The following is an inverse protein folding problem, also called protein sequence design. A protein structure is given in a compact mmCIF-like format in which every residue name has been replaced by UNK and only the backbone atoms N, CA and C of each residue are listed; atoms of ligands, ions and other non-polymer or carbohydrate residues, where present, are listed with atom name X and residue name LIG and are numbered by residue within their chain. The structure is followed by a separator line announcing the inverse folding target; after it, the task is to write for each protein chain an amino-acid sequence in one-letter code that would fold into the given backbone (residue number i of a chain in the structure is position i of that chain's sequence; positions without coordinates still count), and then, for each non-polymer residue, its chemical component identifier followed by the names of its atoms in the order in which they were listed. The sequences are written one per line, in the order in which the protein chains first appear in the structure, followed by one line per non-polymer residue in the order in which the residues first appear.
data_IF_688757136768
#
_entry.id   IF_688757136768
#
_cell.length_a   1.000
_cell.length_b   1.000
_cell.length_c   1.000
_cell.angle_alpha   90.00
_cell.angle_beta   90.00
_cell.angle_gamma   90.00
#
_symmetry.space_group_name_H-M   'P 1'
#
loop_
_entity.id
_entity.type
_entity.pdbx_description
1 polymer ?
#
# COMPACT_ATOMS: atom_id res chain seq x y z
N UNK A 1 33.84 -33.69 4.03
CA UNK A 1 33.35 -32.30 5.01
C UNK A 1 32.88 -31.56 4.08
N UNK A 2 31.74 -31.22 4.93
CA UNK A 2 31.03 -30.36 3.99
C UNK A 2 30.76 -28.99 3.98
N UNK A 3 30.52 -28.38 2.76
CA UNK A 3 31.52 -27.15 2.24
C UNK A 3 31.19 -26.37 3.25
N UNK A 4 31.76 -25.32 3.02
CA UNK A 4 31.42 -23.88 4.39
C UNK A 4 30.43 -23.21 4.29
N UNK A 5 29.47 -23.45 2.73
CA UNK A 5 28.16 -23.13 2.39
C UNK A 5 27.03 -23.99 3.28
N UNK A 6 27.04 -25.53 2.82
CA UNK A 6 26.51 -26.66 3.77
C UNK A 6 26.40 -26.24 4.90
N UNK A 7 27.39 -25.96 5.75
CA UNK A 7 27.88 -25.56 7.34
C UNK A 7 26.77 -24.38 7.85
N UNK A 8 26.99 -23.41 6.38
CA UNK A 8 26.35 -21.95 6.55
C UNK A 8 24.68 -22.00 6.97
N UNK A 9 24.48 -22.87 5.66
CA UNK A 9 23.07 -22.93 5.24
C UNK A 9 22.18 -23.58 6.81
N UNK A 10 22.69 -25.00 7.21
CA UNK A 10 22.32 -25.66 8.19
C UNK A 10 22.00 -24.53 9.34
N UNK A 11 23.04 -23.89 9.57
CA UNK A 11 22.89 -22.67 11.02
C UNK A 11 21.67 -21.70 11.12
N UNK A 12 21.13 -21.83 9.14
CA UNK A 12 19.73 -20.74 10.07
C UNK A 12 18.67 -21.06 10.53
N UNK A 13 18.10 -20.98 10.89
CA UNK A 13 16.97 -21.36 11.78
C UNK A 13 16.13 -21.43 11.04
N UNK A 14 14.58 -23.10 11.22
CA UNK A 14 13.54 -22.91 10.80
C UNK A 14 12.05 -22.37 10.57
N UNK A 15 12.68 -21.06 11.55
CA UNK A 15 11.59 -19.48 11.32
C UNK A 15 11.90 -18.41 10.36
N UNK A 16 13.75 -18.62 10.17
CA UNK A 16 13.93 -17.68 8.98
C UNK A 16 13.75 -18.57 7.72
N UNK A 17 13.61 -19.92 7.37
CA UNK A 17 13.53 -20.61 6.63
C UNK A 17 11.72 -20.04 6.13
N UNK A 18 10.86 -20.54 7.49
CA UNK A 18 9.35 -20.24 7.08
C UNK A 18 8.96 -18.90 6.72
N UNK A 19 10.09 -18.24 7.42
CA UNK A 19 9.71 -16.50 6.50
C UNK A 19 10.07 -16.17 5.42
N UNK A 20 10.61 -16.88 5.13
CA UNK A 20 11.47 -16.84 3.32
C UNK A 20 10.90 -17.54 2.26
N UNK A 21 10.14 -18.62 2.72
CA UNK A 21 9.14 -19.35 2.14
C UNK A 21 7.83 -18.93 1.97
N UNK A 22 6.95 -18.20 3.51
CA UNK A 22 5.71 -17.34 3.45
C UNK A 22 5.67 -15.94 2.99
N UNK A 23 6.66 -15.10 3.36
CA UNK A 23 6.73 -13.77 2.79
C UNK A 23 7.30 -13.91 1.18
N UNK A 24 8.50 -14.61 1.12
CA UNK A 24 9.03 -14.45 -0.11
C UNK A 24 8.24 -15.05 -0.89
N UNK A 25 7.71 -16.11 -0.61
CA UNK A 25 7.13 -16.86 -2.09
C UNK A 25 5.66 -16.62 -2.20
N UNK A 26 5.29 -15.43 -1.14
CA UNK A 26 3.98 -14.61 -1.56
C UNK A 26 4.37 -13.38 -2.43
N UNK A 27 5.15 -12.82 -2.26
CA UNK A 27 5.55 -11.69 -2.95
C UNK A 27 6.42 -12.55 -4.47
N UNK A 28 6.84 -13.25 -4.81
CA UNK A 28 6.79 -14.21 -5.58
C UNK A 28 5.68 -14.45 -6.38
N UNK A 29 5.18 -15.14 -5.71
CA UNK A 29 3.97 -15.23 -6.40
C UNK A 29 2.91 -14.17 -7.00
N UNK A 30 3.05 -12.79 -6.19
CA UNK A 30 2.11 -12.21 -7.09
C UNK A 30 2.91 -11.45 -7.88
N UNK A 31 4.29 -10.95 -8.16
CA UNK A 31 4.81 -10.93 -8.99
C UNK A 31 4.34 -11.61 -9.88
N UNK A 32 4.69 -12.93 -10.41
CA UNK A 32 4.44 -13.90 -11.24
C UNK A 32 3.19 -13.92 -12.09
N UNK A 33 1.68 -13.53 -10.92
CA UNK A 33 0.78 -13.59 -11.57
C UNK A 33 0.78 -12.05 -12.42
N UNK A 34 1.00 -10.80 -12.04
CA UNK A 34 1.19 -9.53 -12.56
C UNK A 34 2.22 -9.71 -13.55
N UNK A 35 2.62 -10.86 -13.77
CA UNK A 35 4.26 -10.38 -15.13
C UNK A 35 3.95 -11.25 -15.58
N UNK A 36 2.87 -11.62 -16.40
CA UNK A 36 2.63 -12.91 -17.71
C UNK A 36 3.60 -12.84 -18.67
N UNK A 37 4.04 -13.78 -19.29
CA UNK A 37 4.72 -13.87 -20.48
C UNK A 37 6.61 -12.58 -20.13
N UNK A 38 6.72 -12.23 -19.12
CA UNK A 38 7.52 -11.19 -19.15
C UNK A 38 7.10 -9.51 -19.09
N UNK A 39 5.89 -9.57 -19.56
CA UNK A 39 4.94 -7.97 -19.76
C UNK A 39 5.82 -6.80 -19.24
N UNK A 40 6.09 -7.05 -18.22
CA UNK A 40 6.64 -5.89 -17.24
C UNK A 40 8.33 -5.13 -17.79
N UNK A 41 8.25 -5.80 -18.36
CA UNK A 41 10.12 -5.69 -19.25
C UNK A 41 10.18 -5.43 -20.24
N UNK A 42 8.70 -5.63 -20.96
CA UNK A 42 8.46 -4.84 -22.50
C UNK A 42 8.49 -3.37 -22.45
N UNK A 43 8.55 -2.98 -23.79
CA UNK A 43 8.31 -1.46 -23.75
C UNK A 43 7.09 -0.77 -24.25
N UNK A 44 6.11 -1.91 -24.24
CA UNK A 44 4.66 -1.38 -24.48
C UNK A 44 4.43 -0.33 -23.29
N UNK A 45 3.18 0.07 -23.51
CA UNK A 45 2.25 1.04 -22.12
C UNK A 45 1.38 -0.22 -22.15
N UNK A 46 1.11 -0.32 -20.98
CA UNK A 46 -0.42 -0.78 -19.99
C UNK A 46 -1.64 0.02 -20.23
N UNK A 47 -2.78 -1.29 -21.05
CA UNK A 47 -3.72 -1.07 -20.90
C UNK A 47 -5.19 -1.66 -20.06
N UNK A 48 -6.23 -1.56 -20.64
CA UNK A 48 -6.76 -2.29 -19.89
C UNK A 48 -7.62 -1.18 -19.12
N UNK A 49 -9.35 -0.79 -18.74
CA UNK A 49 -10.10 0.00 -17.57
C UNK A 49 -9.80 1.02 -17.93
N UNK A 50 -9.50 1.82 -17.04
CA UNK A 50 -9.00 3.35 -16.61
C UNK A 50 -7.60 3.48 -16.19
N UNK A 51 -7.00 2.06 -16.59
CA UNK A 51 -5.28 2.11 -16.34
C UNK A 51 -4.70 2.68 -17.51
N UNK A 52 -4.95 2.54 -19.01
CA UNK A 52 -4.83 3.38 -19.81
C UNK A 52 -4.88 5.00 -19.96
N UNK A 53 -5.74 5.33 -19.32
CA UNK A 53 -5.83 6.57 -18.99
C UNK A 53 -4.34 7.39 -18.21
N UNK A 54 -3.44 6.58 -17.24
CA UNK A 54 -2.97 7.26 -16.73
C UNK A 54 -1.54 6.74 -17.37
N UNK A 55 -1.33 6.48 -18.77
CA UNK A 55 -0.64 6.37 -19.60
C UNK A 55 -0.06 7.99 -20.09
N UNK A 56 -1.17 8.89 -19.99
CA UNK A 56 -0.73 9.93 -20.21
C UNK A 56 -0.58 10.97 -19.16
N UNK A 57 -0.67 11.02 -18.03
CA UNK A 57 -0.61 11.72 -16.77
C UNK A 57 0.55 12.25 -16.63
N UNK A 58 1.82 11.02 -16.30
CA UNK A 58 3.15 10.80 -15.52
C UNK A 58 3.88 11.74 -17.44
N UNK A 59 3.61 11.50 -18.00
CA UNK A 59 4.08 12.46 -19.18
C UNK A 59 3.78 13.76 -19.02
N UNK A 60 2.78 14.02 -18.83
CA UNK A 60 2.14 15.58 -18.80
C UNK A 60 3.18 16.15 -17.90
N UNK A 61 2.95 15.54 -16.34
CA UNK A 61 3.61 16.24 -15.19
C UNK A 61 5.16 16.47 -15.66
N UNK A 62 5.94 15.14 -16.73
CA UNK A 62 6.94 15.63 -16.72
C UNK A 62 7.64 16.49 -17.76
N UNK A 63 6.51 17.31 -19.11
CA UNK A 63 6.81 17.75 -20.01
C UNK A 63 6.12 18.93 -19.91
N UNK A 64 5.20 18.97 -18.72
CA UNK A 64 4.40 19.81 -18.82
C UNK A 64 4.88 21.02 -17.57
N UNK A 65 4.64 20.30 -16.35
CA UNK A 65 4.49 21.02 -14.94
C UNK A 65 6.00 21.13 -14.20
N UNK A 66 6.26 19.95 -14.42
CA UNK A 66 7.73 20.29 -13.60
C UNK A 66 8.78 20.84 -14.58
N UNK A 67 9.09 21.24 -15.75
CA UNK A 67 9.94 21.94 -15.86
C UNK A 67 9.29 23.66 -15.67
N UNK A 68 8.51 23.76 -15.50
CA UNK A 68 7.68 25.12 -14.96
C UNK A 68 7.71 24.86 -13.03
N UNK A 69 8.00 24.61 -12.59
CA UNK A 69 8.50 24.08 -11.27
C UNK A 69 6.87 24.15 -10.61
N UNK A 70 5.86 23.65 -11.30
CA UNK A 70 4.40 23.23 -11.31
C UNK A 70 4.31 22.17 -10.66
N UNK A 71 3.33 21.31 -9.61
CA UNK A 71 2.59 19.93 -9.45
C UNK A 71 1.31 19.95 -10.22
N UNK A 72 0.55 20.88 -10.11
CA UNK A 72 -1.10 21.14 -11.18
C UNK A 72 -1.10 22.09 -12.42
N UNK A 73 -1.97 21.81 -13.05
CA UNK A 73 -2.08 22.86 -13.99
C UNK A 73 -3.13 22.81 -14.84
N UNK A 74 -3.58 23.63 -15.72
CA UNK A 74 -4.50 23.43 -16.86
C UNK A 74 -3.92 22.63 -18.22
N UNK A 75 -4.76 21.79 -18.66
CA UNK A 75 -4.49 21.57 -20.24
C UNK A 75 -5.27 21.47 -20.55
N UNK A 76 -4.99 21.69 -22.38
CA UNK A 76 -6.11 21.74 -23.22
C UNK A 76 -6.40 21.01 -23.47
N UNK A 77 -6.19 19.36 -23.25
CA UNK A 77 -5.98 17.82 -23.71
C UNK A 77 -7.85 17.70 -23.14
N UNK A 78 -8.26 16.86 -24.37
CA UNK A 78 -9.69 16.87 -24.21
C UNK A 78 -11.01 17.84 -23.87
N UNK A 79 -11.41 18.22 -24.66
CA UNK A 79 -13.01 18.93 -25.28
C UNK A 79 -11.72 20.43 -24.99
N UNK A 80 -12.55 21.12 -23.60
CA UNK A 80 -12.20 22.12 -23.60
C UNK A 80 -10.81 22.64 -22.76
N UNK A 81 -10.67 21.41 -21.91
CA UNK A 81 -9.56 21.33 -21.38
C UNK A 81 -9.87 21.18 -19.56
N UNK A 82 -9.11 20.44 -19.02
CA UNK A 82 -9.59 19.89 -17.59
C UNK A 82 -7.94 20.12 -16.61
N UNK A 83 -8.48 20.43 -15.36
CA UNK A 83 -7.57 20.78 -14.17
C UNK A 83 -6.51 19.74 -13.80
N UNK A 84 -5.85 19.46 -14.37
CA UNK A 84 -4.63 18.23 -14.35
C UNK A 84 -4.08 18.69 -12.60
N UNK A 85 -4.28 17.08 -11.91
CA UNK A 85 -3.69 17.38 -11.00
C UNK A 85 -3.96 17.99 -9.40
N UNK A 86 -5.36 18.75 -9.74
CA UNK A 86 -5.69 19.00 -8.84
C UNK A 86 -6.51 18.40 -7.91
N UNK A 87 -7.00 17.41 -8.49
CA UNK A 87 -7.81 16.62 -7.61
C UNK A 87 -7.60 15.01 -7.77
N UNK A 88 -6.44 14.22 -8.42
CA UNK A 88 -5.64 13.46 -8.63
C UNK A 88 -4.22 13.07 -7.53
N UNK A 89 -4.02 11.80 -7.77
CA UNK A 89 -2.64 11.35 -6.58
C UNK A 89 -1.29 12.24 -7.28
N UNK A 90 -0.89 13.31 -6.65
CA UNK A 90 0.18 13.61 -7.62
C UNK A 90 1.51 12.91 -7.34
N UNK A 91 1.74 11.91 -6.01
CA UNK A 91 2.85 11.19 -5.65
C UNK A 91 3.52 10.03 -6.50
N UNK A 92 2.04 9.27 -6.53
CA UNK A 92 2.39 8.44 -7.52
C UNK A 92 2.99 8.26 -8.86
N UNK A 93 2.68 9.37 -9.58
CA UNK A 93 3.00 9.95 -10.94
C UNK A 93 4.54 10.92 -10.91
N UNK A 94 4.37 11.17 -9.55
CA UNK A 94 5.95 11.37 -9.84
C UNK A 94 7.06 10.13 -9.83
N UNK A 95 6.42 9.37 -8.78
CA UNK A 95 7.24 8.01 -8.64
C UNK A 95 7.43 7.48 -10.39
N UNK A 96 6.63 7.25 -10.87
CA UNK A 96 6.33 6.72 -12.68
C UNK A 96 7.37 8.04 -13.31
N UNK A 97 7.87 9.15 -12.98
CA UNK A 97 8.44 10.19 -14.00
C UNK A 97 9.96 9.95 -13.12
N UNK A 98 10.02 10.23 -11.84
CA UNK A 98 11.40 9.82 -11.43
C UNK A 98 12.42 8.21 -11.79
N UNK A 99 10.99 6.96 -11.77
CA UNK A 99 11.62 5.96 -13.10
C UNK A 99 11.97 6.11 -14.09
N UNK A 100 11.11 6.91 -14.94
CA UNK A 100 11.61 6.64 -16.32
C UNK A 100 13.10 8.05 -16.46
N UNK A 101 12.48 9.27 -16.40
CA UNK A 101 13.81 9.83 -16.69
C UNK A 101 15.34 9.65 -15.79
N UNK A 102 14.68 9.12 -14.51
CA UNK A 102 15.90 8.57 -13.85
C UNK A 102 17.09 9.93 -12.99
N UNK A 103 16.95 10.09 -11.22
CA UNK A 103 16.98 10.85 -10.93
C UNK A 103 18.33 11.57 -10.74
N UNK A 104 19.57 10.90 -11.64
CA UNK A 104 20.81 10.93 -11.49
C UNK A 104 21.70 10.73 -13.10
N UNK A 105 20.49 11.49 -14.03
CA UNK A 105 21.12 10.66 -15.38
C UNK A 105 22.10 11.95 -16.07
N UNK A 106 22.07 12.88 -15.57
CA UNK A 106 23.53 13.65 -15.72
C UNK A 106 24.56 12.91 -15.14
N UNK A 107 24.26 12.58 -14.29
CA UNK A 107 25.60 11.93 -13.06
C UNK A 107 25.78 10.77 -13.34
N UNK A 108 25.47 9.61 -14.31
CA UNK A 108 25.44 8.65 -14.61
C UNK A 108 26.84 8.04 -14.56
N UNK A 109 27.52 8.58 -14.95
CA UNK A 109 29.16 8.14 -15.37
C UNK A 109 29.55 8.12 -13.84
N UNK A 110 29.10 8.85 -12.53
CA UNK A 110 30.06 9.11 -11.58
C UNK A 110 29.41 7.85 -10.38
N UNK A 111 27.69 7.92 -10.39
CA UNK A 111 27.03 7.06 -9.34
C UNK A 111 26.80 5.61 -10.46
N UNK A 112 26.68 5.06 -11.20
CA UNK A 112 27.20 3.73 -11.50
C UNK A 112 28.22 3.01 -10.92
N UNK A 113 29.81 4.10 -11.11
CA UNK A 113 30.50 2.87 -11.22
C UNK A 113 30.46 3.22 -8.88
N UNK A 114 29.98 4.29 -8.56
CA UNK A 114 29.79 4.24 -7.38
C UNK A 114 28.68 3.16 -6.56
N UNK A 115 27.84 2.61 -7.25
CA UNK A 115 26.83 1.87 -6.72
C UNK A 115 27.58 0.12 -7.10
N UNK A 116 28.18 0.15 -8.36
CA UNK A 116 29.08 -0.97 -8.17
C UNK A 116 30.23 -1.32 -7.17
N UNK A 117 30.51 -0.12 -6.99
CA UNK A 117 31.56 -0.18 -6.05
C UNK A 117 30.96 -0.68 -4.45
N UNK A 118 29.81 0.01 -4.23
CA UNK A 118 28.97 -0.51 -2.78
C UNK A 118 28.86 -1.72 -2.93
N UNK A 119 28.03 -2.27 -4.15
CA UNK A 119 27.57 -3.66 -4.14
C UNK A 119 28.80 -4.63 -4.25
N UNK A 120 30.06 -3.97 -4.55
CA UNK A 120 31.56 -5.11 -4.41
C UNK A 120 31.71 -5.61 -2.84
N UNK A 121 31.65 -4.12 -1.75
CA UNK A 121 31.77 -3.75 -0.65
C UNK A 121 31.09 -4.71 0.64
N UNK A 122 29.96 -4.71 0.16
CA UNK A 122 28.50 -5.32 0.64
C UNK A 122 28.92 -7.26 0.28
N UNK A 123 29.55 -7.53 -0.67
CA UNK A 123 29.18 -8.80 -1.23
C UNK A 123 30.69 -9.36 -0.93
N UNK A 124 31.69 -8.44 -0.73
CA UNK A 124 32.89 -8.81 0.06
C UNK A 124 33.44 -8.70 1.59
N UNK A 125 32.39 -7.98 2.26
CA UNK A 125 32.31 -7.93 3.34
C UNK A 125 31.41 -8.68 4.35
N UNK A 126 30.33 -9.12 3.62
CA UNK A 126 29.25 -10.35 3.79
C UNK A 126 29.11 -9.86 5.32
N UNK A 127 28.66 -8.58 5.50
CA UNK A 127 28.56 -7.82 7.10
C UNK A 127 27.00 -8.10 7.31
N UNK A 128 26.58 -8.20 8.87
CA UNK A 128 24.65 -8.63 9.28
C UNK A 128 23.68 -8.11 8.13
N UNK A 129 23.34 -8.56 7.04
CA UNK A 129 21.78 -7.89 6.37
C UNK A 129 22.83 -7.46 5.41
N UNK A 130 23.98 -7.89 4.75
CA UNK A 130 24.30 -7.55 3.48
C UNK A 130 23.21 -7.77 2.53
N UNK A 131 22.21 -8.55 2.49
CA UNK A 131 21.59 -9.02 1.22
C UNK A 131 20.78 -7.85 1.31
N UNK A 132 20.10 -7.33 2.33
CA UNK A 132 19.19 -6.48 2.47
C UNK A 132 19.22 -5.07 1.85
N UNK A 133 20.54 -5.01 2.47
CA UNK A 133 21.25 -3.67 2.15
C UNK A 133 21.67 -3.96 0.25
N UNK A 134 21.94 -4.90 -0.13
CA UNK A 134 22.15 -5.00 -1.57
C UNK A 134 20.71 -4.59 -2.33
N UNK A 135 19.78 -5.31 -1.78
CA UNK A 135 18.23 -5.09 -1.92
C UNK A 135 17.90 -3.69 -1.95
N UNK A 136 17.65 -3.07 -1.03
CA UNK A 136 17.62 -1.38 -1.32
C UNK A 136 18.95 -1.01 -2.15
N UNK A 137 20.30 -1.19 -1.95
CA UNK A 137 21.23 -0.75 -3.00
C UNK A 137 20.35 -0.91 -5.06
N UNK A 138 19.75 -2.39 -4.82
CA UNK A 138 19.35 -2.58 -6.43
C UNK A 138 18.06 -1.73 -6.62
N UNK A 139 17.22 -1.69 -5.52
CA UNK A 139 15.99 -0.92 -5.42
C UNK A 139 16.51 0.82 -5.15
N UNK A 140 17.02 1.52 -5.26
CA UNK A 140 18.17 2.81 -5.48
C UNK A 140 18.16 2.91 -6.71
N UNK A 141 18.74 2.17 -7.57
CA UNK A 141 19.33 1.96 -9.07
C UNK A 141 18.64 2.02 -9.77
N UNK A 142 17.34 1.25 -9.17
CA UNK A 142 16.34 1.59 -10.47
C UNK A 142 15.99 2.86 -10.60
N UNK A 143 15.55 4.09 -9.46
CA UNK A 143 15.33 5.54 -9.50
C UNK A 143 16.17 6.41 -10.08
N UNK A 144 17.73 6.04 -9.79
CA UNK A 144 18.59 6.30 -10.45
C UNK A 144 19.11 6.34 -12.13
N UNK A 145 19.13 5.20 -12.71
CA UNK A 145 18.84 4.76 -13.67
C UNK A 145 17.52 5.09 -14.61
N UNK A 146 17.76 5.74 -15.74
CA UNK A 146 16.28 5.97 -16.75
C UNK A 146 15.66 5.21 -17.22
N UNK A 147 14.49 4.00 -16.68
CA UNK A 147 13.80 3.49 -17.46
C UNK A 147 12.77 3.63 -18.48
N UNK A 148 13.09 2.73 -19.84
CA UNK A 148 11.91 3.66 -20.57
C UNK A 148 10.16 3.49 -19.83
N UNK A 149 9.59 4.50 -20.28
CA UNK A 149 8.19 4.95 -19.79
C UNK A 149 7.22 3.99 -19.66
N UNK A 150 7.07 3.15 -20.60
CA UNK A 150 6.05 1.68 -20.74
C UNK A 150 6.47 1.15 -19.23
N UNK A 151 8.03 0.79 -19.56
CA UNK A 151 7.84 0.05 -18.16
C UNK A 151 8.03 0.92 -16.95
N UNK A 152 8.04 2.02 -16.52
CA UNK A 152 8.57 2.69 -15.28
C UNK A 152 7.01 2.59 -14.87
N UNK A 153 5.58 3.12 -15.78
CA UNK A 153 4.49 3.02 -15.24
C UNK A 153 4.34 1.38 -15.00
N UNK A 154 4.04 0.52 -15.89
CA UNK A 154 4.01 -0.73 -15.52
C UNK A 154 4.49 -1.35 -14.07
N UNK A 155 5.98 -0.57 -13.95
CA UNK A 155 6.32 -1.32 -12.37
C UNK A 155 5.68 -0.20 -11.52
N UNK A 156 5.53 0.75 -11.56
CA UNK A 156 5.15 1.43 -10.33
C UNK A 156 3.47 1.28 -10.21
N UNK A 157 3.11 0.95 -11.23
CA UNK A 157 1.68 0.19 -11.38
C UNK A 157 1.57 -1.01 -10.55
N UNK A 158 2.59 -2.00 -10.48
CA UNK A 158 2.14 -2.94 -9.79
C UNK A 158 2.62 -3.17 -8.05
N UNK A 159 3.64 -2.27 -8.32
CA UNK A 159 4.57 -2.50 -7.16
C UNK A 159 4.75 -2.77 -5.88
N UNK A 160 2.83 -1.69 -5.66
CA UNK A 160 1.98 -1.29 -4.18
C UNK A 160 1.89 -2.87 -4.16
N UNK A 161 0.89 -4.13 -4.84
CA UNK A 161 0.73 -5.36 -4.94
C UNK A 161 1.75 -6.13 -4.84
N UNK A 162 3.35 -6.14 -5.24
CA UNK A 162 4.05 -6.95 -4.91
C UNK A 162 4.52 -6.73 -3.49
N UNK A 163 4.43 -5.43 -3.38
CA UNK A 163 5.14 -5.09 -1.98
C UNK A 163 4.28 -5.35 -1.25
N UNK A 164 3.15 -5.42 -0.99
CA UNK A 164 2.16 -5.83 -0.22
C UNK A 164 2.14 -6.97 0.94
N UNK A 165 2.73 -8.11 0.57
CA UNK A 165 3.10 -9.14 1.69
C UNK A 165 4.13 -9.18 2.17
N UNK A 166 5.27 -8.31 2.06
CA UNK A 166 6.17 -7.65 2.72
C UNK A 166 5.90 -6.29 3.62
N UNK A 167 4.98 -5.91 3.37
CA UNK A 167 4.24 -4.65 4.11
C UNK A 167 3.06 -5.30 5.00
N UNK A 168 2.85 -6.50 5.15
CA UNK A 168 1.85 -7.23 6.30
C UNK A 168 2.72 -8.27 7.04
N UNK A 169 4.09 -8.29 6.82
CA UNK A 169 5.13 -8.99 7.46
C UNK A 169 5.70 -7.70 8.54
N UNK A 170 5.85 -6.79 7.90
CA UNK A 170 6.88 -5.49 8.56
C UNK A 170 5.33 -5.08 9.53
N UNK A 171 3.99 -5.27 9.23
CA UNK A 171 3.23 -4.66 9.99
C UNK A 171 2.70 -5.69 11.53
N UNK A 172 2.77 -7.22 11.01
CA UNK A 172 2.90 -8.20 12.12
C UNK A 172 3.98 -8.36 12.89
N UNK A 173 5.11 -8.20 12.42
CA UNK A 173 6.94 -7.90 13.38
C UNK A 173 7.04 -6.90 14.11
N UNK A 174 6.42 -5.55 13.40
CA UNK A 174 6.17 -3.96 13.99
C UNK A 174 5.53 -4.07 15.46
N UNK A 175 4.50 -4.41 15.25
CA UNK A 175 3.11 -5.12 15.98
C UNK A 175 3.48 -6.35 17.28
N UNK A 176 4.69 -6.70 17.16
CA UNK A 176 5.28 -7.70 17.79
C UNK A 176 4.09 -9.17 18.19
N UNK A 177 4.20 -9.45 17.10
CA UNK A 177 3.17 -10.93 16.76
C UNK A 177 4.46 -11.84 17.18
N UNK A 178 3.97 -12.72 17.95
CA UNK A 178 4.98 -13.83 18.09
C UNK A 178 5.41 -14.47 16.64
N UNK A 179 6.27 -15.54 16.41
CA UNK A 179 6.24 -17.07 15.62
C UNK A 179 5.08 -17.85 15.64
N UNK A 180 3.84 -17.74 14.27
CA UNK A 180 4.50 -17.58 13.26
C UNK A 180 3.75 -16.36 12.47
N UNK A 181 3.25 -15.61 13.20
CA UNK A 181 2.50 -14.70 13.03
C UNK A 181 2.79 -13.10 12.03
N UNK A 182 3.50 -12.55 12.14
CA UNK A 182 4.67 -11.73 10.84
C UNK A 182 4.39 -12.45 9.73
N UNK A 183 4.73 -13.74 9.67
CA UNK A 183 4.18 -14.62 8.16
C UNK A 183 3.16 -14.69 7.93
N UNK A 184 2.17 -15.08 8.97
CA UNK A 184 0.69 -15.33 8.49
C UNK A 184 -0.29 -13.99 8.38
N UNK A 185 0.46 -12.95 8.68
CA UNK A 185 -0.07 -11.75 7.89
C UNK A 185 0.78 -11.01 6.64
N UNK A 186 1.45 -11.60 6.46
CA UNK A 186 1.84 -11.45 4.64
C UNK A 186 1.12 -12.17 4.36
N UNK A 187 0.69 -13.89 4.43
CA UNK A 187 -0.04 -14.56 3.82
C UNK A 187 -1.59 -14.30 3.42
N UNK A 188 -1.99 -13.52 4.70
CA UNK A 188 -3.30 -12.59 4.66
C UNK A 188 -3.61 -11.66 3.83
N UNK A 189 -2.14 -10.84 3.24
CA UNK A 189 -2.78 -10.09 2.53
C UNK A 189 -3.30 -10.59 0.92
N UNK A 190 -2.71 -11.94 0.52
CA UNK A 190 -3.18 -13.06 -0.93
C UNK A 190 -4.28 -12.27 -1.26
N UNK A 191 -5.50 -12.89 -0.11
CA UNK A 191 -6.95 -13.35 -0.32
C UNK A 191 -7.64 -12.12 -0.38
N UNK A 192 -6.76 -10.86 0.15
CA UNK A 192 -7.29 -9.32 -0.03
C UNK A 192 -6.76 -9.01 -1.72
N UNK A 193 -5.50 -9.24 -1.90
CA UNK A 193 -4.85 -9.04 -3.13
C UNK A 193 -5.64 -9.39 -4.51
N UNK A 194 -6.06 -10.63 -4.48
CA UNK A 194 -7.07 -11.78 -4.81
C UNK A 194 -8.30 -11.81 -5.27
N UNK A 195 -9.13 -10.75 -4.38
CA UNK A 195 -10.35 -10.65 -3.78
C UNK A 195 -11.51 -9.78 -4.85
N UNK A 196 -11.98 -11.11 -5.43
CA UNK A 196 -13.20 -10.78 -6.99
C UNK A 196 -14.43 -10.43 -6.52
N UNK A 197 -14.12 -9.92 -5.32
CA UNK A 197 -15.74 -9.22 -4.70
C UNK A 197 -15.93 -7.25 -5.52
N UNK A 198 -14.80 -6.53 -5.37
CA UNK A 198 -14.87 -5.60 -5.87
C UNK A 198 -13.84 -5.20 -7.48
N UNK A 199 -13.99 -4.42 -7.98
CA UNK A 199 -12.96 -4.28 -8.99
C UNK A 199 -12.66 -2.40 -9.14
N UNK A 200 -13.12 -2.07 -8.64
CA UNK A 200 -12.98 -0.34 -8.69
C UNK A 200 -13.00 0.54 -7.51
N UNK A 201 -13.38 -0.41 -6.52
CA UNK A 201 -13.37 -0.04 -4.54
C UNK A 201 -11.73 0.21 -4.19
N UNK A 202 -10.72 -0.51 -4.80
CA UNK A 202 -9.25 0.09 -4.74
C UNK A 202 -8.36 -1.29 -3.66
N UNK A 203 -7.19 -0.82 -4.17
CA UNK A 203 -6.08 -1.90 -3.15
C UNK A 203 -6.21 -3.12 -3.38
N UNK A 204 -6.85 -3.60 -4.74
CA UNK A 204 -6.75 -5.21 -5.05
C UNK A 204 -6.66 -5.33 -6.83
N UNK A 205 -5.91 -6.37 -7.21
CA UNK A 205 -5.48 -6.99 -8.23
C UNK A 205 -6.58 -6.18 -9.33
N UNK A 206 -8.11 -6.36 -9.45
CA UNK A 206 -9.14 -5.47 -10.06
C UNK A 206 -9.25 -4.07 -10.11
N UNK A 207 -8.82 -3.74 -8.93
CA UNK A 207 -9.05 -2.20 -9.18
C UNK A 207 -7.87 -2.01 -9.20
N UNK A 208 -6.76 -2.20 -9.81
CA UNK A 208 -5.53 -1.94 -9.50
C UNK A 208 -5.40 -1.46 -11.27
N UNK A 209 -6.17 -2.74 -12.23
CA UNK A 209 -6.49 -2.76 -13.96
C UNK A 209 -7.28 -1.67 -13.96
N UNK A 210 -8.55 -1.18 -12.94
CA UNK A 210 -9.55 -0.13 -13.09
C UNK A 210 -8.67 0.95 -12.65
N UNK A 211 -7.35 1.23 -13.02
CA UNK A 211 -6.66 2.81 -12.96
C UNK A 211 -6.87 3.43 -11.00
N UNK A 212 -6.71 2.43 -9.91
CA UNK A 212 -6.55 2.38 -8.72
C UNK A 212 -5.48 1.97 -8.13
N UNK A 213 -4.56 1.91 -8.79
CA UNK A 213 -2.88 1.47 -8.81
C UNK A 213 -2.45 1.98 -7.37
N UNK A 214 -2.75 3.57 -7.74
CA UNK A 214 -2.22 4.10 -6.18
C UNK A 214 -2.34 3.95 -5.12
N UNK A 215 -4.09 3.33 -4.66
CA UNK A 215 -4.31 2.65 -3.99
C UNK A 215 -3.54 1.59 -3.01
N UNK A 216 -3.18 0.57 -3.95
CA UNK A 216 -2.40 -0.40 -3.56
C UNK A 216 -0.85 0.16 -2.50
N UNK A 217 -0.14 1.05 -4.00
CA UNK A 217 0.38 1.97 -2.85
C UNK A 217 0.77 2.54 -1.38
N UNK A 218 -0.80 2.88 -1.29
CA UNK A 218 -1.67 3.63 -0.17
C UNK A 218 -1.59 2.49 1.17
N UNK A 219 -2.14 1.44 0.59
CA UNK A 219 -2.06 -0.13 1.68
C UNK A 219 -1.12 -0.26 1.60
N UNK A 220 0.32 -0.60 0.98
CA UNK A 220 1.46 -0.98 1.51
C UNK A 220 2.23 0.11 2.59
N UNK A 221 2.04 1.22 2.11
CA UNK A 221 2.74 2.50 3.18
C UNK A 221 1.72 1.79 4.77
N UNK A 222 0.14 2.33 4.55
CA UNK A 222 -0.56 2.53 5.63
C UNK A 222 -0.52 0.71 6.67
N UNK A 223 -0.10 -0.18 6.00
CA UNK A 223 0.21 -1.41 6.34
C UNK A 223 1.46 -1.16 7.69
N UNK A 224 2.73 -0.78 6.82
CA UNK A 224 3.70 -0.33 7.61
C UNK A 224 3.83 0.56 9.03
N UNK A 225 3.18 1.25 8.46
CA UNK A 225 2.23 3.10 9.28
C UNK A 225 1.52 2.09 11.00
N UNK A 226 0.43 1.10 10.06
CA UNK A 226 -0.11 0.74 11.45
C UNK A 226 0.77 -0.41 12.60
N UNK A 227 1.21 -0.75 12.07
CA UNK A 227 2.70 -1.50 12.56
C UNK A 227 3.10 -0.89 13.19
N UNK A 228 4.22 0.26 13.01
CA UNK A 228 5.03 1.07 13.64
C UNK A 228 3.60 1.88 14.78
N UNK A 229 2.73 2.17 14.14
CA UNK A 229 1.66 2.83 15.73
C UNK A 229 1.53 1.49 16.50
N UNK A 230 1.13 0.71 16.85
CA UNK A 230 0.96 -0.13 17.71
C UNK A 230 2.13 -0.10 18.58
N UNK A 231 3.79 -0.44 17.58
CA UNK A 231 4.93 -0.44 18.49
C UNK A 231 5.15 1.17 19.13
N UNK A 232 4.66 2.14 18.64
CA UNK A 232 5.42 3.77 18.85
C UNK A 232 4.18 3.81 20.22
N UNK A 233 3.00 3.42 19.98
CA UNK A 233 2.14 4.11 21.59
C UNK A 233 2.64 2.79 22.81
N UNK A 234 3.52 1.61 22.47
CA UNK A 234 3.88 0.99 23.46
C UNK A 234 5.53 1.78 23.81
N UNK A 235 6.39 1.75 23.21
CA UNK A 235 7.38 1.79 23.12
C UNK A 235 8.06 3.88 22.98
N UNK A 236 7.01 4.80 22.59
CA UNK A 236 7.00 6.04 22.36
C UNK A 236 8.14 6.65 21.19
N UNK A 237 8.39 5.59 20.51
CA UNK A 237 9.28 6.04 19.31
C UNK A 237 8.91 5.76 18.52
N UNK A 238 9.96 5.69 17.17
CA UNK A 238 9.37 5.57 15.75
C UNK A 238 8.05 6.56 15.13
N UNK A 239 8.04 8.11 15.99
CA UNK A 239 7.12 8.79 15.85
C UNK A 239 7.46 9.66 13.99
N UNK A 240 8.57 10.09 13.41
CA UNK A 240 8.86 10.31 12.24
C UNK A 240 9.21 9.45 11.15
N UNK A 241 9.53 8.15 11.41
CA UNK A 241 8.79 6.74 10.22
C UNK A 241 7.38 6.83 10.26
N UNK A 242 6.43 6.89 11.35
CA UNK A 242 5.81 6.65 11.36
C UNK A 242 4.22 8.31 10.66
N UNK A 243 5.02 8.84 10.72
CA UNK A 243 4.86 10.47 10.43
C UNK A 243 5.10 10.13 8.62
N UNK A 244 6.03 9.91 8.24
CA UNK A 244 6.45 10.20 6.82
C UNK A 244 5.21 8.47 6.06
N UNK A 245 5.15 7.24 6.46
CA UNK A 245 4.59 6.70 5.86
C UNK A 245 2.82 7.08 6.42
N UNK A 246 2.72 7.95 6.97
CA UNK A 246 1.23 7.88 7.18
C UNK A 246 0.52 9.56 6.23
N UNK A 247 2.18 10.16 5.84
CA UNK A 247 1.52 11.23 4.66
C UNK A 247 2.40 10.71 3.40
N UNK A 248 2.82 9.58 3.36
CA UNK A 248 3.02 8.89 1.85
C UNK A 248 1.60 8.04 1.80
N UNK A 249 0.79 7.13 2.68
CA UNK A 249 -0.34 7.14 2.85
C UNK A 249 -1.27 8.04 2.23
N UNK A 250 -1.48 9.43 2.96
CA UNK A 250 -2.61 10.11 1.96
C UNK A 250 -2.01 10.67 0.87
N UNK A 251 -1.00 10.90 0.60
CA UNK A 251 -0.50 11.22 -0.97
C UNK A 251 -0.26 10.65 -1.82
N UNK A 252 -0.53 8.71 -1.53
CA UNK A 252 -0.47 7.98 -2.07
C UNK A 252 -2.41 8.00 -3.19
N UNK A 253 -2.85 8.00 -1.86
CA UNK A 253 -4.40 7.46 -1.90
C UNK A 253 -5.07 7.59 -0.60
N UNK A 254 -6.10 9.65 -0.68
CA UNK A 254 -6.54 9.68 0.65
C UNK A 254 -7.71 8.71 1.74
N UNK A 255 -8.10 7.78 0.48
CA UNK A 255 -9.21 7.07 0.84
C UNK A 255 -8.55 5.74 1.95
N UNK A 256 -7.33 5.88 1.74
CA UNK A 256 -6.50 4.70 2.35
C UNK A 256 -5.79 5.56 4.07
N UNK A 257 -5.66 6.66 3.67
CA UNK A 257 -5.44 7.65 4.81
C UNK A 257 -6.61 7.58 5.89
N UNK A 258 -7.68 7.70 5.66
CA UNK A 258 -9.01 7.75 6.55
C UNK A 258 -9.03 6.22 7.17
N UNK A 259 -8.45 5.27 6.47
CA UNK A 259 -8.25 4.16 7.62
C UNK A 259 -7.04 4.04 8.33
N UNK A 260 -6.38 4.57 7.96
CA UNK A 260 -4.96 4.71 8.72
C UNK A 260 -5.97 5.52 9.85
N UNK A 261 -6.72 6.87 10.15
CA UNK A 261 -6.69 7.22 10.69
C UNK A 261 -7.65 6.52 11.62
N UNK A 262 -8.60 5.95 10.52
CA UNK A 262 -9.61 4.88 12.34
C UNK A 262 -8.84 3.76 12.87
N UNK A 263 -7.96 3.12 12.47
CA UNK A 263 -7.12 2.89 12.62
C UNK A 263 -5.97 2.97 14.11
N UNK A 264 -5.75 4.12 13.94
CA UNK A 264 -5.49 5.64 15.32
C UNK A 264 -6.13 5.57 15.95
N UNK A 265 -7.66 5.80 15.62
CA UNK A 265 -8.38 6.74 16.68
C UNK A 265 -8.72 5.30 17.39
N UNK A 266 -9.14 3.62 17.02
CA UNK A 266 -9.50 2.80 17.76
C UNK A 266 -8.34 2.25 18.14
N UNK A 267 -7.04 2.69 18.20
CA UNK A 267 -5.70 2.17 19.28
C UNK A 267 -5.63 3.08 20.20
N UNK A 268 -6.14 4.50 20.17
CA UNK A 268 -6.22 5.12 21.32
C UNK A 268 -7.78 4.94 22.28
N UNK A 269 -8.44 4.42 21.71
CA UNK A 269 -9.69 4.01 22.11
C UNK A 269 -9.34 2.64 23.17
N UNK A 270 -8.59 1.98 22.58
CA UNK A 270 -8.25 0.59 22.96
C UNK A 270 -7.32 0.41 24.04
N UNK A 271 -6.37 1.74 24.30
CA UNK A 271 -5.88 2.29 25.47
C UNK A 271 -5.75 3.63 25.39
N UNK A 272 -6.72 4.57 26.14
CA UNK A 272 -6.65 5.52 26.10
C UNK A 272 -5.24 6.38 27.19
N UNK A 273 -4.52 7.31 27.10
CA UNK A 273 -3.32 7.24 27.85
C UNK A 273 -3.14 8.66 26.72
N UNK A 274 -2.98 9.35 27.67
CA UNK A 274 -1.85 11.44 27.41
C UNK A 274 -0.80 11.21 26.67
N UNK A 275 0.18 10.14 26.47
CA UNK A 275 1.30 9.58 26.01
C UNK A 275 0.97 9.00 24.76
N UNK A 276 -0.18 8.06 24.66
CA UNK A 276 -0.97 7.48 23.34
C UNK A 276 -1.30 8.68 22.41
N UNK A 277 -2.02 9.57 22.87
CA UNK A 277 -2.40 10.46 22.55
C UNK A 277 -1.42 11.60 21.74
N UNK A 278 -1.06 12.20 22.95
CA UNK A 278 0.82 12.73 22.56
C UNK A 278 1.25 12.15 21.30
N UNK A 279 1.62 10.89 21.34
CA UNK A 279 1.94 10.15 20.03
C UNK A 279 1.08 10.53 18.60
N UNK A 280 0.16 10.13 18.87
CA UNK A 280 -0.77 10.41 17.37
C UNK A 280 -0.81 11.70 17.44
N UNK A 281 -1.21 12.73 17.94
CA UNK A 281 -0.82 14.02 17.58
C UNK A 281 0.40 14.33 16.91
N UNK A 282 1.46 14.38 17.50
CA UNK A 282 2.45 14.58 16.81
C UNK A 282 2.95 14.18 15.60
N UNK A 283 2.65 12.76 15.63
CA UNK A 283 2.62 12.42 14.34
C UNK A 283 1.68 12.49 13.45
N UNK A 284 0.69 12.46 13.45
CA UNK A 284 -0.46 13.04 12.36
C UNK A 284 -0.33 14.67 12.29
N UNK A 285 0.04 15.46 13.40
CA UNK A 285 0.50 16.93 12.76
C UNK A 285 1.99 16.99 11.45
N UNK A 286 2.44 16.04 12.03
CA UNK A 286 4.06 15.92 11.19
C UNK A 286 3.55 15.52 9.57
N UNK A 287 2.08 14.17 9.62
CA UNK A 287 2.55 13.69 8.78
C UNK A 287 1.05 14.60 7.64
N UNK A 288 0.64 15.83 8.43
CA UNK A 288 -0.45 16.87 7.75
C UNK A 288 0.69 17.43 7.36
N UNK A 289 1.31 18.02 7.81
CA UNK A 289 2.68 19.29 7.61
C UNK A 289 2.95 18.62 6.32
N UNK A 290 3.42 17.71 6.20
CA UNK A 290 4.66 16.68 4.74
C UNK A 290 3.42 16.47 3.69
N UNK A 291 1.87 16.73 3.88
CA UNK A 291 1.01 16.50 3.06
C UNK A 291 0.35 17.59 2.87
N UNK A 292 0.54 18.65 2.78
CA UNK A 292 -0.49 19.93 3.39
C UNK A 292 -0.01 20.50 1.86
N UNK A 293 0.94 20.55 1.29
CA UNK A 293 1.16 20.65 -0.02
C UNK A 293 0.19 20.94 -0.94
N UNK A 294 -0.57 19.16 -1.17
CA UNK A 294 -1.33 18.68 -1.99
C UNK A 294 -2.60 18.61 -1.47
N UNK A 295 -2.61 18.35 0.25
CA UNK A 295 -4.58 18.45 0.69
C UNK A 295 -4.93 19.60 1.02
N UNK A 296 -3.89 20.45 1.52
CA UNK A 296 -4.69 21.88 1.01
C UNK A 296 -5.05 22.38 -0.10
N UNK A 297 -4.56 22.79 -1.29
CA UNK A 297 -5.05 22.88 -2.26
C UNK A 297 -6.47 22.16 -2.68
N UNK A 298 -6.29 20.96 -2.80
CA UNK A 298 -7.39 19.62 -2.90
C UNK A 298 -8.50 19.71 -2.27
N UNK A 299 -8.53 20.40 -1.05
CA UNK A 299 -9.31 20.78 -0.28
C UNK A 299 -10.37 22.08 -0.63
N UNK A 300 -9.24 23.09 -0.98
CA UNK A 300 -9.71 24.30 -1.08
C UNK A 300 -10.36 24.53 -2.35
N UNK A 301 -10.15 23.44 -3.11
CA UNK A 301 -10.87 23.26 -4.96
C UNK A 301 -11.94 22.40 -4.62
N UNK A 302 -12.17 22.05 -3.47
CA UNK A 302 -12.83 20.58 -3.36
C UNK A 302 -14.50 21.05 -4.11
N UNK A 303 -14.64 22.33 -4.48
CA UNK A 303 -15.93 22.56 -5.10
C UNK A 303 -16.44 22.39 -6.63
N UNK A 304 -15.00 21.82 -7.28
CA UNK A 304 -14.88 21.53 -8.61
C UNK A 304 -14.31 20.23 -8.61
N UNK A 305 -14.67 19.59 -7.75
CA UNK A 305 -14.42 17.86 -7.83
C UNK A 305 -15.28 17.47 -8.68
N UNK A 306 -14.94 16.58 -9.26
CA UNK A 306 -16.59 16.09 -9.79
C UNK A 306 -17.05 14.91 -9.19
N UNK A 307 -18.44 14.97 -9.55
CA UNK A 307 -19.42 14.29 -8.97
C UNK A 307 -19.61 12.73 -10.22
N UNK A 308 -19.41 11.51 -9.23
CA UNK A 308 -19.68 10.20 -10.56
C UNK A 308 -20.83 9.71 -10.12
N UNK A 309 -21.74 10.65 -9.32
CA UNK A 309 -23.21 10.08 -9.18
C UNK A 309 -23.43 8.65 -9.05
N UNK A 310 -22.29 8.19 -7.94
CA UNK A 310 -22.69 6.77 -8.06
C UNK A 310 -23.64 6.70 -6.66
N UNK A 311 -24.36 5.90 -6.76
CA UNK A 311 -25.76 5.41 -5.49
C UNK A 311 -25.06 4.76 -4.13
N UNK A 312 -25.60 5.33 -3.38
CA UNK A 312 -25.23 4.45 -1.88
C UNK A 312 -25.39 2.96 -2.46
N UNK A 313 -24.62 2.12 -1.91
CA UNK A 313 -24.89 0.59 -1.92
C UNK A 313 -25.45 0.43 -0.22
N UNK A 314 -27.09 -0.37 -0.98
CA UNK A 314 -27.93 -0.55 0.43
C UNK A 314 -28.31 -2.23 0.62
N UNK A 315 -27.62 -2.91 0.12
CA UNK A 315 -27.20 -3.85 -0.10
C UNK A 315 -26.43 -4.67 1.08
N UNK A 316 -26.69 -3.83 2.46
CA UNK A 316 -25.59 -4.33 3.63
C UNK A 316 -25.57 -5.44 4.02
N UNK A 317 -26.01 -6.24 4.20
CA UNK A 317 -25.67 -7.94 4.62
C UNK A 317 -24.84 -8.41 3.33
N UNK A 318 -25.17 -8.26 2.36
CA UNK A 318 -24.18 -8.49 0.89
C UNK A 318 -22.75 -8.52 1.13
N UNK A 319 -22.66 -7.49 1.07
CA UNK A 319 -20.90 -6.60 1.40
C UNK A 319 -20.72 -6.94 2.57
N UNK A 320 -21.31 -6.75 3.86
CA UNK A 320 -20.81 -7.03 5.42
C UNK A 320 -20.38 -8.33 5.20
N UNK A 321 -21.18 -9.55 5.26
CA UNK A 321 -21.20 -11.11 4.82
C UNK A 321 -20.74 -11.77 4.03
N UNK A 322 -22.31 -11.88 3.11
CA UNK A 322 -22.83 -13.06 2.38
C UNK A 322 -22.26 -12.81 0.67
N UNK A 323 -21.85 -11.96 0.47
CA UNK A 323 -21.73 -11.59 -0.89
C UNK A 323 -22.08 -11.98 -2.08
N UNK A 324 -23.55 -12.50 -1.86
CA UNK A 324 -24.37 -13.27 -2.67
C UNK A 324 -25.16 -11.78 -3.65
N UNK A 325 -24.74 -11.10 -3.75
CA UNK A 325 -25.32 -9.59 -4.35
C UNK A 325 -24.39 -8.89 -4.67
N UNK A 326 -23.78 -8.65 -5.60
CA UNK A 326 -22.81 -8.02 -6.08
C UNK A 326 -22.79 -6.66 -6.74
N UNK A 327 -22.11 -5.73 -7.05
CA UNK A 327 -22.50 -4.45 -7.80
C UNK A 327 -22.70 -4.46 -9.24
N UNK A 328 -21.91 -5.58 -9.73
CA UNK A 328 -22.15 -6.09 -10.99
C UNK A 328 -21.46 -8.00 -10.99
N UNK A 329 -22.28 -8.50 -12.19
CA UNK A 329 -22.06 -9.69 -11.88
C UNK A 329 -21.31 -10.45 -12.39
N UNK A 330 -20.54 -10.20 -12.94
CA UNK A 330 -19.00 -10.79 -13.17
C UNK A 330 -18.15 -10.75 -11.34
N UNK A 331 -18.39 -10.03 -10.52
CA UNK A 331 -17.81 -9.98 -9.08
C UNK A 331 -18.91 -11.48 -7.95
N UNK A 332 -17.50 -11.95 -7.44
CA UNK A 332 -17.87 -13.46 -6.98
C UNK A 332 -17.51 -13.22 -5.74
N UNK A 333 -17.77 -13.98 -4.60
CA UNK A 333 -17.66 -14.29 -3.69
C UNK A 333 -16.51 -15.07 -3.43
N UNK A 334 -15.38 -14.33 -3.95
CA UNK A 334 -13.88 -15.16 -3.79
C UNK A 334 -12.37 -14.24 -3.32
N UNK A 335 -12.01 -14.54 -2.45
CA UNK A 335 -12.07 -15.75 -1.63
C UNK A 335 -13.47 -16.20 -0.87
N UNK A 336 -14.18 -16.67 -0.37
CA UNK A 336 -15.49 -16.62 0.67
C UNK A 336 -14.91 -16.03 1.92
N UNK A 337 -15.92 -14.95 1.79
CA UNK A 337 -15.79 -13.64 3.14
C UNK A 337 -16.41 -14.65 4.24
N UNK A 338 -17.21 -15.31 4.14
CA UNK A 338 -17.61 -16.51 5.77
C UNK A 338 -16.40 -17.05 6.56
N UNK A 339 -15.57 -17.82 5.28
CA UNK A 339 -14.65 -17.87 6.34
C UNK A 339 -13.85 -17.14 6.77
N UNK A 340 -13.24 -16.47 5.93
CA UNK A 340 -12.43 -15.07 6.50
C UNK A 340 -12.91 -14.29 7.70
N UNK A 341 -14.30 -14.55 8.00
CA UNK A 341 -15.24 -14.30 9.26
C UNK A 341 -15.01 -14.76 10.57
N UNK A 342 -14.99 -16.08 10.11
CA UNK A 342 -15.29 -16.96 10.89
C UNK A 342 -13.29 -17.20 11.63
N UNK A 343 -12.55 -17.38 10.54
CA UNK A 343 -11.08 -17.34 11.02
C UNK A 343 -10.76 -16.03 11.67
N UNK A 344 -11.38 -14.51 11.32
CA UNK A 344 -10.81 -13.17 12.24
C UNK A 344 -11.72 -13.41 13.43
N UNK A 345 -12.69 -14.25 13.71
CA UNK A 345 -13.60 -14.19 15.04
C UNK A 345 -12.54 -15.12 16.29
N UNK A 346 -11.84 -16.20 15.55
CA UNK A 346 -11.06 -16.81 16.03
C UNK A 346 -9.50 -16.10 16.48
N UNK A 347 -8.77 -15.39 15.62
CA UNK A 347 -7.90 -14.63 15.77
C UNK A 347 -8.15 -13.37 16.89
N UNK A 348 -9.75 -12.65 16.72
CA UNK A 348 -10.09 -12.01 17.70
C UNK A 348 -10.09 -12.64 19.45
N UNK A 349 -10.43 -13.99 19.29
CA UNK A 349 -10.59 -14.33 20.34
C UNK A 349 -9.23 -15.40 20.80
N UNK A 350 -7.99 -15.31 20.31
CA UNK A 350 -6.91 -15.45 20.30
C UNK A 350 -6.10 -14.08 20.99
N UNK A 351 -6.22 -13.12 19.99
CA UNK A 351 -6.02 -11.64 20.66
C UNK A 351 -6.44 -11.23 22.04
N UNK A 352 -7.60 -11.67 22.48
CA UNK A 352 -8.07 -11.53 23.75
C UNK A 352 -7.62 -11.96 24.61
N UNK A 353 -7.14 -13.53 24.41
CA UNK A 353 -6.32 -14.63 25.53
C UNK A 353 -4.80 -14.09 25.68
N UNK A 354 -4.38 -13.78 24.55
CA UNK A 354 -2.90 -13.26 24.09
C UNK A 354 -2.41 -12.03 24.44
N UNK A 355 -3.95 -11.51 24.77
CA UNK A 355 -3.56 -9.18 24.43
C UNK A 355 -2.95 -8.70 23.51
N UNK A 356 -2.90 -9.42 22.33
CA UNK A 356 -2.60 -8.68 21.28
C UNK A 356 -3.29 -7.41 20.45
N UNK A 357 -2.66 -6.59 20.51
CA UNK A 357 -3.31 -4.74 20.81
C UNK A 357 -3.68 -4.76 18.88
N UNK A 358 -2.67 -5.36 17.59
CA UNK A 358 -3.08 -5.49 16.72
C UNK A 358 -4.68 -6.26 16.06
N UNK A 359 -4.61 -7.18 17.00
CA UNK A 359 -6.38 -7.64 16.63
C UNK A 359 -7.42 -6.53 17.19
N UNK A 360 -7.04 -6.13 18.35
CA UNK A 360 -7.82 -4.94 18.71
C UNK A 360 -8.25 -4.09 18.00
N UNK A 361 -7.29 -3.68 17.18
CA UNK A 361 -6.85 -2.42 16.35
C UNK A 361 -7.67 -2.41 14.88
N UNK A 362 -7.41 -4.35 14.29
CA UNK A 362 -8.21 -4.54 13.42
C UNK A 362 -9.41 -5.00 13.39
N UNK A 363 -9.85 -5.54 14.67
CA UNK A 363 -11.33 -5.78 14.99
C UNK A 363 -12.05 -4.40 14.82
N UNK A 364 -11.79 -3.67 15.89
CA UNK A 364 -12.43 -1.86 16.05
C UNK A 364 -12.70 -1.49 14.96
N UNK A 365 -11.55 -1.18 14.15
CA UNK A 365 -11.37 -0.80 12.85
C UNK A 365 -12.41 -1.45 11.52
N UNK A 366 -12.27 -2.64 11.81
CA UNK A 366 -13.83 -3.80 10.77
C UNK A 366 -15.01 -3.24 11.30
N UNK A 367 -15.60 -3.11 12.58
CA UNK A 367 -16.96 -2.63 13.41
C UNK A 367 -16.79 -1.17 12.98
N UNK A 368 -16.11 -0.30 13.03
CA UNK A 368 -15.91 0.99 12.65
C UNK A 368 -16.54 1.33 11.58
N UNK A 369 -14.98 0.59 10.06
CA UNK A 369 -15.84 0.36 9.04
C UNK A 369 -17.05 -0.12 8.04
N UNK A 370 -17.65 -1.40 9.00
CA UNK A 370 -18.26 -1.35 8.87
C UNK A 370 -19.68 -0.99 8.92
N UNK A 371 -19.84 0.22 10.23
CA UNK A 371 -21.01 0.84 10.61
C UNK A 371 -20.72 2.47 9.84
N UNK A 372 -19.27 2.91 9.25
CA UNK A 372 -19.51 3.47 8.36
C UNK A 372 -20.15 3.70 6.91
N UNK A 373 -20.13 1.92 6.48
CA UNK A 373 -20.42 1.51 5.39
C UNK A 373 -21.99 1.61 5.03
N UNK A 374 -22.93 1.46 6.25
CA UNK A 374 -24.08 1.55 6.66
C UNK A 374 -24.73 2.71 6.50
N UNK A 375 -24.06 3.36 7.50
CA UNK A 375 -24.50 4.92 8.10
C UNK A 375 -23.85 6.30 6.98
N UNK A 376 -22.72 5.95 6.25
CA UNK A 376 -22.57 7.37 5.70
C UNK A 376 -23.59 7.72 4.31
N UNK A 377 -24.42 8.94 4.44
CA UNK A 377 -25.30 9.46 3.63
C UNK A 377 -24.83 9.18 2.24
N UNK A 378 -25.76 9.04 1.21
CA UNK A 378 -25.70 9.54 -0.25
C UNK A 378 -25.03 10.99 -0.29
N UNK A 379 -23.71 10.83 -1.33
CA UNK A 379 -23.00 12.09 -1.59
C UNK A 379 -22.02 11.84 -2.02
N UNK A 380 -20.68 12.55 -2.14
CA UNK A 380 -19.63 12.54 -2.94
C UNK A 380 -18.81 11.36 -3.00
N UNK A 381 -18.78 10.92 -1.41
CA UNK A 381 -18.04 9.56 -1.27
C UNK A 381 -18.74 8.37 -1.05
N UNK A 382 -18.64 7.70 -2.14
CA UNK A 382 -19.12 6.15 -2.32
C UNK A 382 -18.90 5.70 -1.28
N UNK A 383 -19.99 4.89 -0.92
CA UNK A 383 -19.79 4.46 0.51
C UNK A 383 -19.08 2.33 0.63
N UNK A 384 -19.19 2.06 -1.06
CA UNK A 384 -18.22 0.79 -1.30
C UNK A 384 -17.21 1.44 -1.61
N UNK A 385 -16.49 2.33 -1.45
CA UNK A 385 -14.77 2.96 -0.91
C UNK A 385 -14.22 2.41 0.71
N UNK A 386 -15.47 2.07 1.15
CA UNK A 386 -14.85 1.22 2.39
C UNK A 386 -14.78 0.21 2.71
N UNK A 387 -15.27 -0.41 1.87
CA UNK A 387 -15.56 -1.87 1.77
C UNK A 387 -13.81 -2.50 1.90
N UNK A 388 -12.99 -2.48 1.02
CA UNK A 388 -11.68 -2.78 0.97
C UNK A 388 -10.58 -2.52 1.91
N UNK A 389 -10.65 -1.31 3.04
CA UNK A 389 -10.26 -1.63 4.51
C UNK A 389 -10.76 -2.61 5.70
N UNK A 390 -12.31 -2.59 5.31
CA UNK A 390 -12.87 -4.10 5.80
C UNK A 390 -12.87 -4.84 5.78
N UNK A 391 -12.35 -5.22 4.61
CA UNK A 391 -12.44 -6.81 4.28
C UNK A 391 -10.56 -6.74 4.62
N UNK A 392 -9.64 -5.90 4.28
CA UNK A 392 -8.94 -6.21 4.73
C UNK A 392 -8.37 -6.32 6.16
N UNK A 393 -8.96 -5.44 7.15
CA UNK A 393 -8.92 -5.10 8.39
C UNK A 393 -9.43 -6.94 8.81
N UNK A 394 -10.56 -7.46 8.05
CA UNK A 394 -11.40 -9.21 8.39
C UNK A 394 -9.78 -10.31 8.18
N UNK A 395 -9.49 -10.11 6.89
CA UNK A 395 -7.93 -10.85 6.10
C UNK A 395 -6.92 -10.80 7.24
N UNK A 396 -6.59 -9.27 7.51
CA UNK A 396 -5.56 -9.21 8.85
C UNK A 396 -5.70 -9.87 10.08
N UNK A 397 -6.98 -9.65 10.94
CA UNK A 397 -7.28 -10.08 11.85
C UNK A 397 -7.51 -11.88 11.75
N UNK A 398 -7.30 -12.26 10.79
CA UNK A 398 -7.47 -13.80 10.54
C UNK A 398 -5.74 -14.63 11.28
N UNK A 399 -5.31 -13.85 10.41
CA UNK A 399 -3.96 -14.13 10.33
C UNK A 399 -3.21 -14.28 12.24
#
# INVERSE_FOLDING_TARGET
MASPLAAAVRRIPLTTWVNWFLVGGSVLFVLWVVNPDGLLFTRSTPTGGDLGAHVWGPAYIRDELLPRFRLTGWTPDWYAGFPAYHFYMVVPMLVVVAVDVGLATPLLVVVLPAIGLAAARLVRNRSAGWLTRLGLLAALSVLVVPVHYGMAIKWVTVVGLVVMPAAGWLTGRLAGLPFPGPALTAVATLPFVFDRSFNIMGGNLMSTMAGEFAFTLAVAACLVYIGLMVRGLETGRGRAAAAVLLALTGLFHLLVAFYALVASAVALLVRPSREALRWLLTTGLVAGLCSAFWVLPFWWQRDHLNDMAWHKLTRFRSYLLDRDHLAADFLTNDPPLQVAILIAVVGLVASIAFRRRLGFVLAGSAILLGLAFVHLPEGRLYNGRILPAYYLSIYLLAA
#
